data_IF_452324607638
#
_entry.id   IF_452324607638
#
_cell.length_a   1.000
_cell.length_b   1.000
_cell.length_c   1.000
_cell.angle_alpha   90.00
_cell.angle_beta   90.00
_cell.angle_gamma   90.00
#
_symmetry.space_group_name_H-M   'P 1'
#
loop_
_entity.id
_entity.type
_entity.pdbx_description
1 polymer ?
#
# COMPACT_ATOMS: atom_id res chain seq x y z
N UNK A 1 -27.88 -5.57 -1.43
CA UNK A 1 -26.45 -5.97 -1.24
C UNK A 1 -25.82 -4.74 -1.33
N UNK A 2 -24.62 -4.02 -0.80
CA UNK A 2 -23.99 -2.93 -0.86
C UNK A 2 -22.81 -3.15 -1.44
N UNK A 3 -22.58 -2.53 -2.67
CA UNK A 3 -21.71 -2.02 -4.16
C UNK A 3 -20.92 -1.52 -2.57
N UNK A 4 -19.45 -1.59 -2.22
CA UNK A 4 -19.04 -0.36 -1.61
C UNK A 4 -18.73 -0.05 -2.58
N UNK A 5 -18.64 1.33 -1.77
CA UNK A 5 -18.84 2.79 -2.73
C UNK A 5 -17.56 2.27 -3.58
N UNK A 6 -17.19 2.45 -4.16
CA UNK A 6 -15.68 2.61 -5.03
C UNK A 6 -15.43 4.27 -4.47
N UNK A 7 -15.17 4.49 -3.33
CA UNK A 7 -14.53 5.74 -3.43
C UNK A 7 -13.82 5.99 -4.34
N UNK A 8 -13.94 7.29 -5.38
CA UNK A 8 -13.12 6.96 -6.96
C UNK A 8 -11.56 6.81 -6.56
N UNK A 9 -11.07 5.63 -6.65
CA UNK A 9 -9.57 5.60 -6.24
C UNK A 9 -8.45 6.67 -7.00
N UNK A 10 -8.39 7.50 -6.27
CA UNK A 10 -7.84 8.91 -6.81
C UNK A 10 -6.13 8.73 -7.01
N UNK A 11 -5.71 8.12 -5.78
CA UNK A 11 -4.24 7.42 -6.13
C UNK A 11 -4.19 6.39 -5.68
N UNK A 12 -3.35 5.33 -6.23
CA UNK A 12 -2.39 4.25 -5.04
C UNK A 12 -0.62 5.17 -4.72
N UNK A 13 -0.49 4.45 -3.60
CA UNK A 13 0.81 4.57 -3.06
C UNK A 13 1.83 3.33 -3.18
N UNK A 14 2.91 2.97 -3.81
CA UNK A 14 3.21 1.74 -3.81
C UNK A 14 4.71 1.92 -2.99
N UNK A 15 5.85 0.90 -2.31
CA UNK A 15 6.57 1.23 -1.59
C UNK A 15 7.16 -0.10 -1.37
N UNK A 16 8.77 -0.23 -0.51
CA UNK A 16 9.32 -2.09 -0.74
C UNK A 16 9.89 -1.56 0.40
N UNK A 17 9.71 -2.46 1.40
CA UNK A 17 10.82 -2.88 2.40
C UNK A 17 11.36 -3.68 2.58
N UNK A 18 12.20 -3.77 3.40
CA UNK A 18 12.56 -5.46 4.06
C UNK A 18 12.15 -5.92 5.43
N UNK A 19 11.11 -5.52 5.60
CA UNK A 19 9.93 -6.08 5.90
C UNK A 19 8.53 -5.17 6.36
N UNK A 20 7.16 -6.09 6.43
CA UNK A 20 6.13 -5.42 6.21
C UNK A 20 6.18 -3.90 6.80
N UNK A 21 6.50 -3.41 7.95
CA UNK A 21 5.92 -2.23 8.83
C UNK A 21 6.78 -1.33 7.97
N UNK A 22 8.16 -1.45 7.31
CA UNK A 22 9.00 -0.10 6.42
C UNK A 22 8.15 -0.30 4.92
N UNK A 23 7.58 -0.99 4.76
CA UNK A 23 6.86 -0.96 3.47
C UNK A 23 5.56 -0.44 3.87
N UNK A 24 4.97 -0.64 4.41
CA UNK A 24 3.58 0.75 4.93
C UNK A 24 4.40 1.34 5.19
N UNK A 25 5.12 2.00 6.06
CA UNK A 25 4.99 3.07 6.79
C UNK A 25 6.12 3.52 5.27
N UNK A 26 6.67 3.37 4.28
CA UNK A 26 6.95 4.09 3.46
C UNK A 26 5.55 4.34 1.84
N UNK A 27 4.93 3.54 1.77
CA UNK A 27 3.89 3.31 0.81
C UNK A 27 2.91 4.35 1.53
N UNK A 28 2.76 4.73 3.35
CA UNK A 28 1.79 5.75 3.45
C UNK A 28 2.34 7.23 3.16
N UNK A 29 3.74 7.41 3.58
CA UNK A 29 4.20 8.32 2.83
C UNK A 29 3.99 9.03 1.79
N UNK A 30 3.64 8.65 1.34
CA UNK A 30 3.16 8.75 -0.70
C UNK A 30 1.91 9.21 -0.55
N UNK A 31 0.94 9.01 0.59
CA UNK A 31 -0.69 9.43 0.59
C UNK A 31 -0.57 10.87 0.66
N UNK A 32 -1.26 11.74 -0.01
CA UNK A 32 -0.81 12.92 0.00
C UNK A 32 -1.75 13.22 1.47
N UNK A 33 -1.52 14.04 2.27
CA UNK A 33 -2.54 14.93 3.08
C UNK A 33 -3.71 15.43 2.96
N UNK A 34 -4.85 15.15 3.67
CA UNK A 34 -6.32 15.17 3.45
C UNK A 34 -6.83 14.14 2.95
N UNK A 35 -6.08 12.68 2.05
CA UNK A 35 -6.55 11.51 1.66
C UNK A 35 -6.90 10.95 2.66
N UNK A 36 -7.85 10.00 2.39
CA UNK A 36 -8.33 8.61 3.22
C UNK A 36 -7.47 7.40 2.83
N UNK A 37 -6.81 6.41 3.35
CA UNK A 37 -6.73 5.50 2.76
C UNK A 37 -7.79 4.61 2.96
N UNK A 38 -8.25 3.93 2.12
CA UNK A 38 -9.36 3.20 1.58
C UNK A 38 -8.94 1.55 1.13
N UNK A 39 -7.94 0.94 1.33
CA UNK A 39 -7.44 -0.17 1.24
C UNK A 39 -5.88 -0.21 1.33
N UNK A 40 -5.37 -1.24 2.02
CA UNK A 40 -3.85 -1.57 1.94
C UNK A 40 -3.72 -3.01 1.54
N UNK A 41 -2.55 -3.01 0.64
CA UNK A 41 -2.64 -4.36 0.33
C UNK A 41 -0.76 -4.66 0.68
N UNK A 42 -0.67 -5.56 1.34
CA UNK A 42 0.96 -6.28 1.60
C UNK A 42 0.99 -7.11 0.84
N UNK A 43 2.64 -7.50 -0.65
CA UNK A 43 2.72 -8.93 -0.64
C UNK A 43 4.15 -8.94 -0.20
N UNK A 44 4.39 -10.24 0.27
CA UNK A 44 5.74 -10.02 0.19
C UNK A 44 6.28 -11.29 -1.06
N UNK A 45 7.76 -10.75 -1.51
CA UNK A 45 8.06 -11.90 -2.40
C UNK A 45 9.84 -11.98 -2.61
N UNK A 46 10.13 -12.99 -2.84
CA UNK A 46 11.59 -13.40 -2.91
C UNK A 46 11.82 -12.61 -3.90
N UNK A 47 13.04 -11.61 -3.63
CA UNK A 47 14.47 -10.92 -4.44
C UNK A 47 15.68 -11.71 -4.82
N UNK A 48 15.94 -13.12 -3.80
CA UNK A 48 16.82 -13.66 -3.90
C UNK A 48 16.86 -15.12 -2.94
N UNK A 49 18.12 -16.00 -3.37
CA UNK A 49 17.99 -17.32 -2.98
C UNK A 49 17.69 -17.20 -1.28
N UNK A 50 17.90 -16.23 -0.45
CA UNK A 50 17.29 -15.92 0.94
C UNK A 50 16.50 -14.11 1.45
N UNK A 51 16.32 -13.72 0.11
CA UNK A 51 15.97 -12.62 0.45
C UNK A 51 14.83 -12.28 0.06
N UNK A 52 13.86 -11.63 0.83
CA UNK A 52 12.57 -11.66 0.62
C UNK A 52 12.76 -9.93 1.00
N UNK A 53 11.27 -9.83 0.03
CA UNK A 53 11.01 -7.74 -0.34
C UNK A 53 9.47 -7.87 0.11
N UNK A 54 8.88 -6.80 1.61
CA UNK A 54 7.49 -6.82 1.31
C UNK A 54 7.02 -5.63 0.52
N UNK A 55 6.49 -5.52 -0.43
CA UNK A 55 5.80 -4.33 -1.37
C UNK A 55 4.44 -4.18 -0.61
N UNK A 56 4.18 -3.19 -0.34
CA UNK A 56 3.03 -2.64 0.41
C UNK A 56 2.15 -1.59 -0.59
N UNK A 57 1.11 -1.74 -0.97
CA UNK A 57 0.10 -0.56 -1.86
C UNK A 57 -0.73 -0.16 -1.55
N UNK A 58 -1.00 1.43 -0.73
CA UNK A 58 -1.95 1.78 -0.22
C UNK A 58 -2.74 2.56 -1.10
N UNK A 59 -3.79 2.03 -1.28
CA UNK A 59 -5.10 2.81 -2.06
C UNK A 59 -5.27 4.11 -0.86
N UNK A 60 -5.72 5.47 -1.88
CA UNK A 60 -6.43 6.30 -1.18
C UNK A 60 -7.46 6.83 -1.68
N UNK A 61 -8.03 7.85 -1.19
CA UNK A 61 -9.34 8.63 -1.66
C UNK A 61 -9.47 9.86 -1.07
N UNK A 62 -9.64 10.80 -1.98
CA UNK A 62 -9.60 12.24 -1.47
C UNK A 62 -10.88 12.76 -2.35
#
# INVERSE_FOLDING_TARGET
MAVPIAAAEKGRSTAQGVNQQMATAQAMRGVPKGATVVDTTCKEFAVGAFTYRFQCTVHWAQ
#
